data_IF_724277797094
#
_entry.id   IF_724277797094
#
_cell.length_a   1.000
_cell.length_b   1.000
_cell.length_c   1.000
_cell.angle_alpha   90.00
_cell.angle_beta   90.00
_cell.angle_gamma   90.00
#
_symmetry.space_group_name_H-M   'P 1'
#
loop_
_entity.id
_entity.type
_entity.pdbx_description
1 polymer ?
#
# COMPACT_ATOMS: atom_id res chain seq x y z
N UNK A 1 -25.50 54.02 -17.51
CA UNK A 1 -25.93 52.88 -16.86
C UNK A 1 -24.31 52.01 -16.77
N UNK A 2 -24.59 51.95 -15.24
CA UNK A 2 -23.66 50.92 -14.24
C UNK A 2 -24.61 49.13 -14.59
N UNK A 3 -23.82 48.62 -14.40
CA UNK A 3 -23.97 47.06 -14.30
C UNK A 3 -23.32 46.40 -13.22
N UNK A 4 -24.05 46.19 -12.01
CA UNK A 4 -23.54 45.70 -10.98
C UNK A 4 -23.66 44.04 -11.18
N UNK A 5 -22.41 43.81 -10.70
CA UNK A 5 -22.30 42.07 -11.15
C UNK A 5 -22.21 41.69 -9.53
N UNK A 6 -23.36 41.25 -9.36
CA UNK A 6 -23.43 40.75 -7.97
C UNK A 6 -22.52 39.20 -7.56
N UNK A 7 -21.82 39.66 -6.67
CA UNK A 7 -21.09 38.61 -5.96
C UNK A 7 -21.35 37.27 -5.76
N UNK A 8 -21.78 36.52 -6.00
CA UNK A 8 -22.13 35.35 -5.11
C UNK A 8 -21.28 34.70 -3.87
N UNK A 9 -21.67 34.65 -2.73
CA UNK A 9 -20.98 33.63 -1.49
C UNK A 9 -20.96 32.63 -2.03
N UNK A 10 -19.34 31.92 -2.34
CA UNK A 10 -19.52 30.16 -1.96
C UNK A 10 -19.48 30.05 -0.75
N UNK A 11 -20.17 29.48 -0.30
CA UNK A 11 -20.25 28.92 1.29
C UNK A 11 -19.02 27.95 1.45
N UNK A 12 -18.04 28.49 2.00
CA UNK A 12 -16.67 27.28 2.03
C UNK A 12 -17.51 26.30 3.37
N UNK A 13 -17.95 24.95 2.71
CA UNK A 13 -18.03 24.59 3.39
C UNK A 13 -16.76 23.06 3.68
N UNK A 14 -16.77 23.54 5.29
CA UNK A 14 -15.29 22.95 5.72
C UNK A 14 -14.94 21.38 5.22
N UNK A 15 -14.44 21.07 4.45
CA UNK A 15 -14.11 19.67 3.83
C UNK A 15 -12.97 19.34 4.72
N UNK A 16 -13.88 18.12 5.82
CA UNK A 16 -12.82 17.14 6.56
C UNK A 16 -12.42 15.82 5.47
N UNK A 17 -10.86 15.99 6.18
CA UNK A 17 -10.23 14.92 4.59
C UNK A 17 -10.35 13.72 5.58
N UNK A 18 -10.84 12.67 4.82
CA UNK A 18 -11.58 10.96 4.94
C UNK A 18 -10.42 10.25 5.24
N UNK A 19 -8.90 10.91 5.21
CA UNK A 19 -7.79 9.78 5.10
C UNK A 19 -7.70 8.76 4.07
N UNK A 20 -8.94 9.08 3.05
CA UNK A 20 -8.51 8.17 1.86
C UNK A 20 -7.81 8.87 0.41
N UNK A 21 -6.59 9.53 0.88
CA UNK A 21 -6.06 10.40 -0.03
C UNK A 21 -6.23 9.92 -1.40
N UNK A 22 -6.38 8.80 -2.03
CA UNK A 22 -6.30 8.28 -3.04
C UNK A 22 -8.05 8.08 -4.27
N UNK A 23 -8.68 8.29 -2.87
CA UNK A 23 -10.36 8.32 -3.50
C UNK A 23 -10.72 9.60 -3.21
N UNK A 24 -10.31 10.77 -2.61
CA UNK A 24 -10.91 12.09 -2.69
C UNK A 24 -10.50 13.01 -3.24
N UNK A 25 -9.03 12.97 -4.05
CA UNK A 25 -8.79 13.72 -4.89
C UNK A 25 -8.12 14.85 -4.69
N UNK A 26 -8.57 15.37 -3.21
CA UNK A 26 -8.38 17.32 -3.01
C UNK A 26 -7.46 17.38 -2.50
N UNK A 27 -6.33 16.46 -1.81
CA UNK A 27 -5.14 16.83 -1.11
C UNK A 27 -4.19 17.24 -1.90
N UNK A 28 -4.41 16.83 -3.35
CA UNK A 28 -3.06 17.72 -4.23
C UNK A 28 -3.54 18.62 -4.90
N UNK A 29 -4.89 19.54 -4.48
CA UNK A 29 -5.47 20.53 -5.54
C UNK A 29 -4.69 22.10 -4.30
N UNK A 30 -4.37 21.67 -3.39
CA UNK A 30 -4.06 23.00 -2.17
C UNK A 30 -2.75 23.49 -2.52
N UNK A 31 -2.01 24.54 -2.99
CA UNK A 31 -1.22 25.30 -2.70
C UNK A 31 -1.05 25.52 -1.74
N UNK A 32 -0.23 25.42 -0.51
CA UNK A 32 -0.35 25.56 0.97
C UNK A 32 0.67 26.51 1.20
N UNK A 33 0.15 28.01 1.02
CA UNK A 33 1.25 29.21 1.38
C UNK A 33 1.25 28.98 2.92
N UNK A 34 0.86 28.33 3.82
CA UNK A 34 1.66 28.02 5.35
C UNK A 34 2.33 26.30 5.37
N UNK A 35 3.86 26.72 5.23
CA UNK A 35 4.58 25.26 6.17
C UNK A 35 4.05 25.31 7.44
N UNK A 36 2.55 24.32 7.84
CA UNK A 36 2.62 23.62 8.98
C UNK A 36 2.89 22.17 8.34
N UNK A 37 3.01 21.46 9.12
CA UNK A 37 3.53 19.64 8.52
C UNK A 37 3.29 19.12 7.63
N UNK A 38 3.74 18.13 7.14
CA UNK A 38 2.35 18.10 5.93
C UNK A 38 1.33 16.75 6.72
N UNK A 39 0.04 17.56 6.41
CA UNK A 39 -0.91 16.53 6.60
C UNK A 39 -0.77 14.60 6.35
N UNK A 40 -0.84 14.13 6.78
CA UNK A 40 -1.14 12.38 6.88
C UNK A 40 -1.70 11.75 5.17
N UNK A 41 -0.79 11.53 4.55
CA UNK A 41 -1.63 11.21 3.27
C UNK A 41 -1.07 12.00 1.97
N UNK A 42 -0.19 13.00 1.86
CA UNK A 42 0.16 13.64 0.46
C UNK A 42 1.46 13.06 0.05
N UNK A 43 0.92 12.32 -1.55
CA UNK A 43 2.14 11.98 -2.20
C UNK A 43 3.16 13.07 -2.24
N UNK A 44 4.50 12.80 -2.00
CA UNK A 44 5.82 14.22 -1.58
C UNK A 44 6.69 13.97 -2.80
N UNK A 45 6.79 14.58 -3.51
CA UNK A 45 8.20 14.14 -4.55
C UNK A 45 9.94 14.84 -3.23
N UNK A 46 10.96 14.36 -3.65
CA UNK A 46 11.73 14.79 -3.04
C UNK A 46 12.25 15.40 -3.39
N UNK A 47 12.60 16.60 -2.26
CA UNK A 47 13.46 17.71 -2.70
C UNK A 47 14.39 18.27 -3.38
N UNK A 48 15.40 16.95 -3.91
CA UNK A 48 15.73 16.84 -5.38
C UNK A 48 15.27 16.82 -6.75
N UNK A 49 13.96 16.18 -6.91
CA UNK A 49 13.52 16.53 -7.92
C UNK A 49 13.20 17.66 -8.99
N UNK A 50 13.56 17.08 -9.98
CA UNK A 50 13.36 18.35 -11.12
C UNK A 50 12.58 17.86 -12.35
N UNK A 51 11.56 18.70 -12.27
CA UNK A 51 10.62 18.27 -13.88
C UNK A 51 10.90 18.82 -15.03
N UNK A 52 11.10 18.08 -16.31
CA UNK A 52 11.95 18.82 -17.25
C UNK A 52 11.13 19.70 -18.18
N UNK A 53 11.00 21.10 -17.68
CA UNK A 53 10.04 21.87 -18.40
C UNK A 53 10.07 22.27 -19.60
N UNK A 54 10.54 21.54 -20.64
CA UNK A 54 10.26 21.16 -22.05
C UNK A 54 9.65 20.28 -22.84
N UNK A 55 8.69 19.24 -22.05
CA UNK A 55 8.03 18.62 -22.29
C UNK A 55 6.52 19.55 -22.48
N UNK A 56 5.60 19.31 -23.49
CA UNK A 56 4.60 19.31 -24.07
C UNK A 56 3.05 18.51 -23.86
N UNK A 57 2.09 18.77 -23.49
CA UNK A 57 1.16 18.36 -23.26
C UNK A 57 0.64 17.67 -21.50
N UNK A 58 -0.34 16.68 -22.11
CA UNK A 58 -0.72 15.75 -20.82
C UNK A 58 -0.05 14.72 -20.24
N UNK A 59 0.26 13.98 -19.46
CA UNK A 59 0.62 13.04 -18.24
C UNK A 59 -0.33 12.10 -17.66
N UNK A 60 0.36 10.51 -17.88
CA UNK A 60 -0.96 9.96 -17.04
C UNK A 60 0.42 9.14 -16.27
N UNK A 61 0.37 9.07 -15.29
CA UNK A 61 1.15 7.92 -14.34
C UNK A 61 0.27 6.84 -13.86
N UNK A 62 0.17 5.87 -14.06
CA UNK A 62 -0.76 4.54 -13.23
C UNK A 62 -0.37 4.11 -12.47
N UNK A 63 -0.98 3.57 -11.62
CA UNK A 63 -0.61 3.17 -10.22
C UNK A 63 -1.18 1.09 -10.26
N UNK A 64 -1.02 0.45 -11.16
CA UNK A 64 -1.50 -0.82 -11.11
C UNK A 64 -1.27 -1.79 -10.65
N UNK A 65 -2.27 -1.79 -8.65
CA UNK A 65 -2.51 -2.50 -8.08
C UNK A 65 -3.70 -3.50 -8.27
N UNK A 66 -3.07 -4.85 -7.54
CA UNK A 66 -3.93 -5.92 -7.21
C UNK A 66 -5.10 -6.01 -7.27
N UNK A 67 -5.50 -5.13 -6.20
CA UNK A 67 -6.68 -4.46 -5.32
C UNK A 67 -7.50 -3.04 -6.19
N UNK A 68 -6.75 -2.13 -6.26
CA UNK A 68 -6.97 -0.87 -6.39
C UNK A 68 -6.23 -0.63 -7.66
N UNK A 69 -6.47 0.53 -8.96
CA UNK A 69 -6.16 0.80 -9.56
C UNK A 69 -5.86 2.63 -9.26
N UNK A 70 -5.10 3.26 -9.93
CA UNK A 70 -5.06 4.96 -9.55
C UNK A 70 -4.06 5.13 -10.88
N UNK A 71 -4.52 6.66 -10.93
CA UNK A 71 -4.01 7.04 -11.94
C UNK A 71 -3.92 9.04 -11.66
N UNK A 72 -3.36 8.96 -12.05
CA UNK A 72 -2.86 10.54 -11.54
C UNK A 72 -2.52 11.46 -12.61
N UNK A 73 -3.56 12.51 -13.32
CA UNK A 73 -3.55 13.40 -14.87
C UNK A 73 -2.09 14.59 -14.24
N UNK A 74 -1.27 14.77 -15.45
CA UNK A 74 -0.41 15.50 -14.90
C UNK A 74 -0.25 16.72 -16.26
N UNK A 75 -0.18 17.64 -15.70
CA UNK A 75 0.24 18.94 -17.27
C UNK A 75 1.78 18.76 -17.08
N UNK A 76 2.99 18.18 -18.22
CA UNK A 76 3.99 17.57 -17.97
C UNK A 76 4.79 18.97 -18.84
N UNK A 77 4.02 20.69 -18.90
CA UNK A 77 4.28 21.60 -19.43
C UNK A 77 4.74 22.35 -17.96
N UNK A 78 4.08 22.50 -17.14
CA UNK A 78 4.32 23.21 -15.60
C UNK A 78 4.94 22.07 -14.73
N UNK A 79 4.51 20.57 -14.80
CA UNK A 79 4.82 20.00 -13.68
C UNK A 79 4.01 19.72 -12.46
N UNK A 80 2.41 19.97 -13.16
CA UNK A 80 1.75 20.29 -12.22
C UNK A 80 0.77 19.34 -12.20
N UNK A 81 0.02 18.23 -11.09
CA UNK A 81 -0.62 17.12 -10.68
C UNK A 81 -2.25 18.37 -11.07
N UNK A 82 -2.56 17.80 -11.83
CA UNK A 82 -4.01 18.20 -12.16
C UNK A 82 -5.55 17.30 -11.54
N UNK A 83 -5.29 16.40 -11.51
CA UNK A 83 -5.94 15.38 -10.68
C UNK A 83 -5.78 13.92 -10.11
N UNK A 84 -6.58 13.27 -9.30
CA UNK A 84 -6.53 11.85 -9.27
C UNK A 84 -7.59 10.89 -9.45
N UNK A 85 -7.20 9.79 -10.01
CA UNK A 85 -8.89 9.26 -9.69
C UNK A 85 -8.28 7.32 -9.46
N UNK A 86 -9.27 6.78 -8.59
CA UNK A 86 -9.01 5.62 -8.21
C UNK A 86 -10.11 4.27 -8.32
N UNK A 87 -9.98 3.42 -9.12
CA UNK A 87 -11.35 2.27 -8.97
C UNK A 87 -10.56 0.82 -8.01
N UNK A 88 -11.66 0.50 -8.15
CA UNK A 88 -11.26 -1.34 -7.58
C UNK A 88 -10.99 -1.67 -9.12
N UNK A 89 -10.01 -2.90 -8.93
CA UNK A 89 -9.57 -3.34 -9.70
C UNK A 89 -10.49 -4.27 -10.90
N UNK A 90 -10.73 -4.10 -11.62
CA UNK A 90 -11.79 -5.05 -12.33
C UNK A 90 -11.19 -6.37 -12.33
N UNK A 91 -10.44 -6.81 -12.25
CA UNK A 91 -9.76 -8.09 -12.37
C UNK A 91 -10.81 -9.11 -11.17
N UNK A 92 -10.70 -8.20 -9.92
CA UNK A 92 -11.13 -8.94 -8.80
C UNK A 92 -11.98 -10.46 -9.01
N UNK A 93 -12.94 -10.85 -9.80
CA UNK A 93 -13.73 -11.22 -10.20
C UNK A 93 -13.16 -12.76 -10.83
N UNK A 94 -11.93 -11.97 -11.02
CA UNK A 94 -11.18 -13.38 -11.47
C UNK A 94 -10.28 -14.27 -10.87
N UNK A 95 -10.15 -13.39 -9.23
CA UNK A 95 -9.23 -13.55 -8.20
C UNK A 95 -8.89 -12.87 -7.17
N UNK A 96 -8.70 -13.05 -5.69
CA UNK A 96 -8.88 -11.78 -5.17
C UNK A 96 -7.28 -11.58 -4.87
N UNK A 97 -6.36 -12.64 -5.52
CA UNK A 97 -4.80 -11.95 -5.08
C UNK A 97 -4.29 -12.62 -6.52
N UNK A 98 -2.92 -12.43 -6.27
CA UNK A 98 -2.07 -12.38 -7.96
C UNK A 98 -2.06 -14.16 -8.36
N UNK A 99 -2.03 -15.44 -7.19
CA UNK A 99 -1.80 -16.39 -7.54
C UNK A 99 -2.81 -17.24 -8.16
N UNK A 100 -4.48 -16.67 -7.48
CA UNK A 100 -5.96 -16.68 -7.80
C UNK A 100 -5.87 -16.25 -9.92
N UNK A 101 -5.31 -15.56 -9.98
CA UNK A 101 -5.41 -14.72 -10.81
C UNK A 101 -4.53 -15.44 -12.22
N UNK A 102 -3.47 -15.73 -11.66
CA UNK A 102 -2.36 -16.32 -12.62
C UNK A 102 -2.62 -17.89 -13.09
N UNK A 103 -3.72 -18.40 -11.99
CA UNK A 103 -4.33 -19.82 -12.34
C UNK A 103 -5.05 -19.59 -13.17
N UNK A 104 -6.00 -18.64 -12.84
CA UNK A 104 -7.19 -18.71 -14.09
C UNK A 104 -6.50 -18.49 -15.55
N UNK A 105 -5.36 -17.03 -16.02
CA UNK A 105 -4.75 -16.89 -16.63
C UNK A 105 -4.22 -18.29 -17.55
N UNK A 106 -3.95 -18.94 -16.26
CA UNK A 106 -3.15 -20.42 -17.16
C UNK A 106 -3.92 -21.34 -17.86
N UNK A 107 -5.09 -21.32 -17.23
CA UNK A 107 -6.43 -21.98 -18.14
C UNK A 107 -6.61 -22.48 -19.39
N UNK A 108 -6.66 -21.45 -20.08
CA UNK A 108 -6.58 -21.21 -21.49
C UNK A 108 -6.31 -19.82 -22.01
N UNK A 109 -6.03 -19.58 -23.28
CA UNK A 109 -5.70 -18.29 -23.49
C UNK A 109 -6.22 -17.11 -23.95
N UNK A 110 -7.68 -17.79 -23.76
CA UNK A 110 -8.86 -16.98 -23.84
C UNK A 110 -9.32 -16.28 -22.18
N UNK A 111 -8.37 -16.63 -21.76
CA UNK A 111 -8.84 -16.34 -19.89
C UNK A 111 -7.22 -15.23 -19.84
N UNK A 112 -6.47 -15.23 -20.50
CA UNK A 112 -5.52 -14.31 -20.50
C UNK A 112 -5.92 -12.76 -20.90
N UNK A 113 -6.45 -13.26 -22.50
CA UNK A 113 -7.06 -12.39 -22.89
C UNK A 113 -8.16 -11.28 -22.16
N UNK A 114 -9.09 -12.14 -21.39
CA UNK A 114 -10.12 -11.55 -20.31
C UNK A 114 -9.62 -10.59 -19.49
N UNK A 115 -8.13 -11.25 -18.75
CA UNK A 115 -7.50 -10.54 -17.65
C UNK A 115 -7.20 -9.15 -18.36
N UNK A 116 -6.21 -9.27 -19.73
CA UNK A 116 -5.83 -7.84 -20.38
C UNK A 116 -6.96 -7.21 -20.22
N UNK A 117 -8.22 -7.43 -21.06
CA UNK A 117 -9.05 -6.55 -21.44
C UNK A 117 -9.58 -6.04 -19.66
N UNK A 118 -10.07 -6.34 -19.09
CA UNK A 118 -10.59 -6.11 -18.00
C UNK A 118 -9.58 -4.94 -16.85
N UNK A 119 -8.38 -5.09 -17.35
CA UNK A 119 -7.15 -4.46 -16.73
C UNK A 119 -7.20 -2.72 -17.80
N UNK A 120 -7.23 -3.23 -19.15
CA UNK A 120 -7.32 -2.26 -20.11
C UNK A 120 -9.16 -1.68 -20.16
N UNK A 121 -9.73 -1.90 -20.01
CA UNK A 121 -10.94 -1.77 -19.28
C UNK A 121 -10.90 -0.36 -18.11
N UNK A 122 -10.27 -0.76 -16.80
CA UNK A 122 -10.44 -0.49 -15.75
C UNK A 122 -9.35 0.97 -15.87
N UNK A 123 -8.21 0.85 -16.78
CA UNK A 123 -7.21 2.00 -16.85
C UNK A 123 -7.91 3.22 -17.68
N UNK A 124 -8.62 2.59 -19.19
CA UNK A 124 -9.51 3.57 -20.05
C UNK A 124 -10.70 4.61 -19.43
N UNK A 125 -11.32 3.62 -18.23
CA UNK A 125 -12.04 4.19 -17.46
C UNK A 125 -11.35 5.39 -16.58
N UNK A 126 -10.63 5.16 -15.62
CA UNK A 126 -9.55 6.08 -14.94
C UNK A 126 -9.36 7.08 -15.91
N UNK A 127 -8.81 7.03 -17.27
CA UNK A 127 -8.41 7.98 -18.43
C UNK A 127 -9.44 8.83 -18.20
N UNK A 128 -10.47 8.41 -19.16
CA UNK A 128 -11.68 9.05 -19.44
C UNK A 128 -12.86 10.39 -18.31
N UNK A 129 -12.47 9.44 -16.85
CA UNK A 129 -12.84 10.35 -15.94
C UNK A 129 -12.15 10.72 -15.49
N UNK A 130 -10.88 11.23 -15.44
CA UNK A 130 -10.12 12.56 -15.19
C UNK A 130 -9.94 13.44 -16.17
N UNK A 131 -9.85 13.07 -17.40
CA UNK A 131 -10.15 14.06 -18.89
C UNK A 131 -11.56 14.30 -18.96
N UNK A 132 -12.34 14.48 -18.30
CA UNK A 132 -13.66 14.35 -18.48
C UNK A 132 -14.28 15.57 -17.48
N UNK A 133 -13.19 14.98 -15.80
CA UNK A 133 -13.61 15.78 -15.16
C UNK A 133 -12.82 16.79 -15.11
N UNK A 134 -11.97 17.68 -15.71
CA UNK A 134 -11.33 18.56 -15.73
C UNK A 134 -11.27 19.26 -17.08
N UNK A 135 -12.20 18.41 -17.77
CA UNK A 135 -12.71 18.85 -19.55
C UNK A 135 -11.54 19.39 -20.19
N UNK A 136 -10.34 18.07 -20.52
CA UNK A 136 -9.77 17.76 -21.48
C UNK A 136 -9.98 16.77 -22.47
N UNK A 137 -9.20 17.36 -23.75
CA UNK A 137 -9.30 16.04 -24.86
C UNK A 137 -8.28 15.06 -25.16
N UNK A 138 -8.69 13.69 -25.58
CA UNK A 138 -7.26 13.02 -25.14
C UNK A 138 -5.95 13.41 -26.27
N UNK A 139 -6.36 14.11 -27.24
CA UNK A 139 -5.54 14.80 -28.22
C UNK A 139 -4.40 15.52 -27.47
N UNK A 140 -4.61 16.16 -25.95
CA UNK A 140 -3.77 16.70 -25.42
C UNK A 140 -2.43 15.52 -24.51
N UNK A 141 -3.24 14.27 -24.87
CA UNK A 141 -2.50 13.09 -24.05
C UNK A 141 -1.06 13.27 -24.88
N UNK A 142 0.13 13.29 -24.54
CA UNK A 142 1.22 12.70 -25.14
C UNK A 142 1.97 11.90 -24.72
N UNK A 143 1.57 11.05 -23.04
CA UNK A 143 2.84 10.30 -22.65
C UNK A 143 1.79 9.59 -21.40
N UNK A 144 1.95 7.90 -21.21
CA UNK A 144 1.49 7.57 -20.20
C UNK A 144 2.27 6.55 -19.60
N UNK A 145 2.17 6.42 -18.45
CA UNK A 145 3.61 5.85 -17.34
C UNK A 145 2.90 4.76 -16.71
N UNK A 146 3.11 3.67 -16.20
CA UNK A 146 2.51 2.44 -15.70
C UNK A 146 3.63 2.03 -15.03
N UNK A 147 3.11 1.72 -13.55
CA UNK A 147 3.76 0.92 -12.39
C UNK A 147 2.83 0.20 -11.97
N UNK A 148 3.24 -1.58 -11.06
CA UNK A 148 2.48 -2.53 -10.70
C UNK A 148 3.28 -3.56 -10.02
N UNK A 149 2.60 -4.40 -9.55
CA UNK A 149 3.73 -5.71 -9.50
C UNK A 149 3.79 -6.23 -10.58
N UNK A 150 4.90 -7.62 -10.64
CA UNK A 150 5.56 -7.98 -11.74
C UNK A 150 3.99 -8.80 -12.87
N UNK A 151 2.94 -9.18 -11.72
CA UNK A 151 2.00 -9.79 -12.07
C UNK A 151 1.30 -9.20 -13.02
N UNK A 152 1.06 -7.83 -12.61
CA UNK A 152 0.12 -6.48 -13.00
C UNK A 152 0.61 -6.52 -14.56
N UNK A 153 2.28 -6.24 -14.86
CA UNK A 153 2.29 -5.71 -16.04
C UNK A 153 2.53 -6.92 -16.77
N UNK A 154 2.55 -8.18 -16.60
CA UNK A 154 2.40 -9.45 -17.28
C UNK A 154 0.55 -9.63 -18.10
N UNK A 155 0.05 -9.46 -17.13
CA UNK A 155 -1.29 -9.05 -17.39
C UNK A 155 -1.64 -7.58 -18.35
N UNK A 156 -0.54 -6.45 -18.42
CA UNK A 156 -1.27 -5.09 -19.26
C UNK A 156 -0.32 -5.71 -20.51
N UNK A 157 0.67 -6.37 -20.63
CA UNK A 157 1.45 -6.64 -21.66
C UNK A 157 1.04 -7.97 -22.38
N UNK A 158 0.02 -8.68 -21.55
CA UNK A 158 0.20 -9.65 -22.12
C UNK A 158 0.84 -10.91 -22.00
N UNK A 159 2.03 -10.98 -21.38
CA UNK A 159 2.94 -11.93 -21.08
C UNK A 159 2.46 -13.11 -20.36
N UNK A 160 3.22 -14.16 -20.26
CA UNK A 160 2.82 -15.61 -19.84
C UNK A 160 3.12 -14.99 -18.37
N UNK A 161 2.08 -15.75 -17.34
CA UNK A 161 2.14 -15.04 -15.71
C UNK A 161 2.71 -16.37 -15.28
N UNK A 162 2.72 -17.65 -15.96
CA UNK A 162 2.32 -18.99 -15.23
C UNK A 162 4.39 -19.23 -14.40
N UNK A 163 5.08 -18.57 -15.42
CA UNK A 163 6.18 -18.66 -14.11
C UNK A 163 6.33 -18.04 -13.04
N UNK A 164 5.50 -17.09 -12.76
CA UNK A 164 4.89 -16.17 -11.36
C UNK A 164 4.52 -17.18 -10.29
N UNK A 165 3.89 -18.12 -10.57
CA UNK A 165 3.05 -19.02 -9.51
C UNK A 165 4.12 -20.43 -9.06
N UNK A 166 5.19 -20.59 -9.64
CA UNK A 166 5.59 -21.97 -9.61
C UNK A 166 7.55 -21.49 -9.89
N UNK A 167 8.10 -22.01 -8.42
CA UNK A 167 9.62 -21.81 -8.16
C UNK A 167 10.38 -22.73 -9.15
N UNK A 168 11.09 -21.57 -10.05
CA UNK A 168 11.75 -20.27 -8.95
C UNK A 168 10.99 -18.94 -9.33
N UNK A 169 9.75 -19.08 -9.75
CA UNK A 169 9.23 -17.65 -10.35
C UNK A 169 9.58 -16.79 -10.98
N UNK A 170 9.90 -17.17 -12.10
CA UNK A 170 10.97 -16.60 -13.34
C UNK A 170 9.82 -15.67 -13.83
N UNK A 171 9.64 -14.19 -13.99
CA UNK A 171 9.08 -13.61 -14.71
C UNK A 171 9.30 -13.71 -16.33
N UNK A 172 8.32 -13.63 -17.34
CA UNK A 172 8.86 -13.90 -18.81
C UNK A 172 9.58 -12.53 -18.98
N UNK A 173 9.20 -11.87 -18.71
CA UNK A 173 9.95 -10.40 -18.75
C UNK A 173 10.23 -9.96 -17.55
N UNK A 174 11.81 -8.82 -17.47
CA UNK A 174 11.81 -8.22 -16.54
C UNK A 174 12.53 -6.73 -16.82
N UNK A 175 12.60 -6.50 -17.77
CA UNK A 175 12.82 -4.92 -18.16
C UNK A 175 11.66 -4.04 -18.31
N UNK A 176 11.89 -2.36 -18.91
CA UNK A 176 11.26 -1.89 -18.83
C UNK A 176 10.33 -1.74 -20.61
N UNK A 177 9.40 -1.56 -20.92
CA UNK A 177 8.80 -1.48 -22.03
C UNK A 177 8.36 -0.11 -22.43
N UNK A 178 8.61 -0.17 -23.73
CA UNK A 178 8.07 1.71 -24.27
C UNK A 178 7.46 1.13 -25.40
N UNK A 179 5.86 1.93 -25.87
CA UNK A 179 5.53 1.06 -26.73
C UNK A 179 4.92 2.46 -27.21
N UNK A 180 3.93 2.41 -28.94
CA UNK A 180 2.63 2.86 -29.17
C UNK A 180 1.32 3.23 -28.69
N UNK A 181 1.16 4.09 -28.33
CA UNK A 181 -0.63 4.17 -27.36
C UNK A 181 -1.12 3.05 -28.24
N UNK A 182 -1.28 3.11 -29.37
CA UNK A 182 -2.26 2.07 -30.14
C UNK A 182 -2.56 0.15 -29.47
N UNK A 183 -1.03 0.19 -28.92
CA UNK A 183 -0.99 -1.52 -28.75
C UNK A 183 -1.63 -1.59 -27.22
N UNK A 184 -2.46 -0.28 -26.23
CA UNK A 184 -3.32 -0.46 -25.00
C UNK A 184 -4.13 0.30 -25.24
N UNK A 185 -4.65 0.59 -26.94
CA UNK A 185 -5.95 1.59 -26.96
C UNK A 185 -5.69 2.87 -26.76
N UNK A 186 -4.91 3.33 -26.70
CA UNK A 186 -4.75 4.64 -26.50
C UNK A 186 -4.59 5.54 -27.87
N UNK A 187 -4.49 6.92 -28.14
CA UNK A 187 -4.32 7.56 -29.56
C UNK A 187 -3.04 7.34 -30.23
N UNK A 188 -2.22 6.83 -31.00
CA UNK A 188 -0.90 6.99 -31.95
C UNK A 188 0.12 7.85 -31.19
N UNK A 189 -0.51 8.94 -31.17
CA UNK A 189 0.85 10.19 -31.03
C UNK A 189 0.83 9.49 -29.43
N UNK A 190 0.56 8.65 -28.28
CA UNK A 190 1.43 8.98 -26.93
C UNK A 190 1.60 7.59 -26.99
N UNK A 191 2.93 8.34 -26.15
CA UNK A 191 3.90 7.12 -25.84
C UNK A 191 3.59 6.70 -24.41
N UNK A 192 3.94 5.42 -24.52
CA UNK A 192 3.58 4.67 -23.61
C UNK A 192 4.84 3.65 -22.35
N UNK A 193 4.80 3.64 -21.83
CA UNK A 193 6.49 3.61 -20.53
C UNK A 193 5.86 2.58 -19.92
N UNK A 194 6.37 1.17 -19.51
CA UNK A 194 5.46 0.24 -18.31
C UNK A 194 7.30 0.41 -17.90
N UNK A 195 7.11 0.40 -16.16
CA UNK A 195 8.05 0.59 -15.12
C UNK A 195 9.02 -1.41 -15.17
N UNK A 196 10.59 -1.06 -15.39
CA UNK A 196 11.04 -2.81 -15.22
C UNK A 196 10.63 -2.97 -14.20
N UNK A 197 10.28 -4.80 -14.04
CA UNK A 197 10.46 -5.24 -13.08
C UNK A 197 11.69 -5.41 -12.25
N UNK A 198 11.19 -6.24 -11.19
CA UNK A 198 13.40 -6.24 -10.79
C UNK A 198 13.39 -7.78 -10.53
N UNK A 199 12.03 -8.72 -9.96
CA UNK A 199 11.99 -9.94 -10.03
C UNK A 199 10.53 -10.75 -10.05
N UNK A 200 10.27 -11.98 -9.97
CA UNK A 200 8.97 -12.67 -10.25
C UNK A 200 7.75 -11.65 -8.92
N UNK A 201 8.23 -11.82 -8.10
CA UNK A 201 7.39 -10.57 -7.04
C UNK A 201 7.78 -9.32 -6.31
N UNK A 202 8.80 -8.61 -7.37
CA UNK A 202 9.30 -6.97 -6.85
C UNK A 202 9.21 -6.80 -8.05
N UNK A 203 8.35 -6.09 -8.36
CA UNK A 203 7.81 -5.35 -9.56
C UNK A 203 8.07 -3.96 -9.23
N UNK A 204 7.49 -3.37 -10.95
CA UNK A 204 7.24 -1.72 -11.16
C UNK A 204 6.95 -0.70 -10.00
N UNK A 205 6.22 -1.35 -9.63
CA UNK A 205 6.01 -0.74 -8.50
C UNK A 205 6.91 -0.21 -7.27
N UNK A 206 7.75 -1.29 -6.91
CA UNK A 206 9.21 -0.81 -5.84
C UNK A 206 10.18 -0.70 -6.96
N UNK A 207 10.06 -0.52 -8.01
CA UNK A 207 11.24 0.34 -9.10
C UNK A 207 11.06 1.77 -8.68
N UNK A 208 10.10 1.94 -8.93
CA UNK A 208 8.83 3.29 -8.83
C UNK A 208 8.67 4.05 -7.10
N UNK A 209 8.76 2.94 -6.58
CA UNK A 209 9.28 3.27 -4.69
C UNK A 209 10.81 3.63 -4.62
N UNK A 210 11.75 2.64 -5.06
CA UNK A 210 13.18 3.17 -5.32
C UNK A 210 13.62 5.01 -5.81
N UNK A 211 12.46 5.17 -7.09
CA UNK A 211 12.79 6.51 -7.54
C UNK A 211 12.10 7.45 -6.30
N UNK A 212 10.83 7.39 -6.51
CA UNK A 212 10.28 8.25 -5.20
C UNK A 212 10.70 8.55 -3.84
N UNK A 213 11.28 7.10 -3.68
CA UNK A 213 12.05 7.50 -2.34
C UNK A 213 13.23 7.85 -1.67
N UNK A 214 14.06 8.04 -3.03
CA UNK A 214 15.53 7.86 -3.23
C UNK A 214 16.08 6.79 -2.50
N UNK A 215 15.63 5.90 -1.82
CA UNK A 215 16.51 5.20 -0.22
C UNK A 215 17.53 4.49 -1.03
N UNK A 216 17.76 4.20 -2.55
CA UNK A 216 19.24 4.17 -3.01
C UNK A 216 20.03 4.82 -2.47
N UNK A 217 19.72 6.05 -3.11
CA UNK A 217 20.59 7.67 -2.59
C UNK A 217 21.15 7.98 -1.71
N UNK A 218 20.77 7.34 -0.65
CA UNK A 218 20.81 7.78 0.80
C UNK A 218 22.24 7.10 1.33
N UNK A 219 22.78 7.66 2.51
CA UNK A 219 23.70 7.20 3.10
C UNK A 219 23.67 6.58 4.20
N UNK A 220 24.15 5.73 4.37
CA UNK A 220 23.93 4.46 5.46
C UNK A 220 22.72 3.29 4.77
N UNK A 221 22.54 2.14 6.55
CA UNK A 221 21.88 1.12 5.69
C UNK A 221 20.19 1.68 6.08
N UNK A 222 19.62 1.14 4.93
CA UNK A 222 18.05 1.69 5.04
C UNK A 222 17.06 0.53 4.92
N UNK A 223 15.75 0.64 5.31
CA UNK A 223 14.69 -0.68 5.03
C UNK A 223 13.53 0.32 4.44
N UNK A 224 13.08 0.44 3.07
CA UNK A 224 12.29 0.28 2.60
C UNK A 224 11.32 -0.73 2.36
N UNK A 225 9.69 -0.70 2.91
CA UNK A 225 9.08 -1.42 3.16
C UNK A 225 7.60 -1.01 2.33
N UNK A 226 6.98 -1.66 1.54
CA UNK A 226 5.31 -1.56 0.89
C UNK A 226 5.15 -2.72 1.47
N UNK A 227 3.77 -2.47 2.38
CA UNK A 227 2.81 -3.16 2.91
C UNK A 227 1.50 -3.25 2.66
N UNK A 228 1.05 -4.34 1.97
CA UNK A 228 -0.11 -4.67 0.85
C UNK A 228 -0.47 -6.33 1.74
N UNK A 229 -1.32 -6.94 0.59
CA UNK A 229 -1.42 -7.77 0.54
C UNK A 229 0.19 -9.28 0.60
N UNK A 230 0.98 -8.67 -0.43
CA UNK A 230 2.12 -9.05 0.22
C UNK A 230 3.46 -7.77 0.75
N UNK A 231 4.30 -8.34 0.95
CA UNK A 231 5.14 -7.59 1.94
C UNK A 231 6.59 -7.42 0.95
N UNK A 232 7.22 -6.57 0.11
CA UNK A 232 7.75 -5.91 -0.35
C UNK A 232 8.92 -5.41 0.60
N UNK A 233 9.92 -5.99 0.66
CA UNK A 233 10.87 -5.45 1.09
C UNK A 233 12.50 -5.17 0.84
N UNK A 234 12.92 -3.88 0.90
CA UNK A 234 14.44 -3.64 0.17
C UNK A 234 15.06 -3.07 1.51
N UNK A 235 16.28 -3.74 1.72
CA UNK A 235 17.15 -2.93 2.45
C UNK A 235 18.79 -2.61 1.36
N UNK A 236 19.05 -1.21 1.66
CA UNK A 236 19.66 -0.52 1.06
C UNK A 236 20.56 0.05 1.52
N UNK A 237 21.85 -0.15 0.83
CA UNK A 237 22.69 0.45 1.32
C UNK A 237 23.55 0.97 0.34
N UNK A 238 24.75 2.03 0.62
CA UNK A 238 25.69 2.45 -0.61
C UNK A 238 25.27 2.80 -1.98
N UNK A 239 23.93 3.09 -2.34
CA UNK A 239 23.55 2.81 -3.83
C UNK A 239 23.20 1.35 -4.34
N UNK A 240 23.51 0.22 -3.94
CA UNK A 240 23.10 -1.19 -3.79
C UNK A 240 21.66 -1.86 -2.70
N UNK A 241 21.10 -2.96 -3.20
CA UNK A 241 20.33 -3.09 -2.17
C UNK A 241 19.98 -4.85 -2.53
N UNK A 242 18.91 -5.28 -1.56
CA UNK A 242 18.63 -6.63 -1.59
C UNK A 242 16.92 -6.19 -1.60
N UNK A 243 16.42 -7.17 -2.32
CA UNK A 243 14.69 -7.20 -2.46
C UNK A 243 14.34 -8.30 -2.09
N UNK A 244 13.00 -8.67 -1.26
CA UNK A 244 12.54 -9.71 -1.08
C UNK A 244 11.01 -9.05 -1.57
N UNK A 245 9.90 -10.20 -1.70
CA UNK A 245 8.52 -10.16 -0.95
C UNK A 245 8.34 -11.00 -0.13
N UNK A 246 7.17 -10.97 0.93
CA UNK A 246 6.45 -11.88 1.63
C UNK A 246 5.73 -11.86 1.72
N UNK A 247 4.79 -13.08 1.80
CA UNK A 247 3.25 -13.41 1.64
C UNK A 247 2.83 -13.16 3.15
N UNK A 248 2.58 -11.96 3.46
CA UNK A 248 2.13 -11.01 4.15
C UNK A 248 0.67 -11.36 4.43
N UNK A 249 -0.10 -11.59 3.87
CA UNK A 249 -1.95 -12.06 3.86
C UNK A 249 -2.24 -10.57 3.57
N UNK A 250 -3.73 -10.23 3.50
CA UNK A 250 -4.26 -9.06 3.21
C UNK A 250 -5.17 -8.34 4.61
N UNK A 251 -3.99 -9.22 5.81
CA UNK A 251 -4.74 -8.99 6.97
C UNK A 251 -4.62 -7.62 7.65
N UNK A 252 -3.47 -6.59 6.88
CA UNK A 252 -3.20 -5.33 7.42
C UNK A 252 -4.27 -4.59 6.34
N UNK A 253 -5.00 -4.74 5.24
CA UNK A 253 -5.75 -4.67 4.76
C UNK A 253 -6.99 -4.78 4.43
N UNK A 254 -7.41 -5.47 5.94
CA UNK A 254 -8.95 -5.24 6.69
C UNK A 254 -9.56 -6.35 5.96
N UNK A 255 -9.31 -7.64 5.08
CA UNK A 255 -9.59 -8.45 4.27
C UNK A 255 -9.99 -9.52 4.47
N UNK A 256 -9.00 -10.13 5.75
CA UNK A 256 -8.94 -11.66 5.79
C UNK A 256 -9.72 -11.45 7.60
N UNK A 257 -10.17 -10.24 8.08
CA UNK A 257 -10.73 -10.25 9.54
C UNK A 257 -11.80 -10.21 9.70
N UNK A 258 -12.88 -11.14 10.71
CA UNK A 258 -14.08 -11.10 10.47
C UNK A 258 -15.34 -10.01 10.41
N UNK A 259 -14.58 -8.88 10.84
CA UNK A 259 -14.80 -7.73 11.14
C UNK A 259 -14.55 -6.47 10.06
N UNK A 260 -13.47 -7.12 9.43
CA UNK A 260 -12.76 -6.43 8.54
C UNK A 260 -13.00 -5.58 7.66
N UNK A 261 -12.65 -4.22 7.29
CA UNK A 261 -13.32 -3.15 5.93
C UNK A 261 -11.87 -2.55 5.93
N UNK A 262 -12.07 -1.69 4.71
CA UNK A 262 -11.57 -0.93 3.94
C UNK A 262 -11.17 -0.01 5.25
N UNK A 263 -10.10 1.04 4.91
CA UNK A 263 -10.13 2.43 5.60
C UNK A 263 -10.96 3.35 4.70
N UNK A 264 -11.95 4.07 5.45
CA UNK A 264 -12.75 4.79 5.03
C UNK A 264 -13.94 4.92 5.77
N UNK A 265 -14.88 5.74 6.00
CA UNK A 265 -15.64 6.01 6.61
C UNK A 265 -16.73 5.29 7.50
N UNK A 266 -16.16 5.00 9.01
CA UNK A 266 -17.09 4.68 9.82
C UNK A 266 -16.36 3.07 10.20
N UNK A 267 -14.92 3.27 9.39
CA UNK A 267 -13.75 1.99 9.69
C UNK A 267 -13.21 2.45 10.54
N UNK A 268 -13.13 1.77 12.05
CA UNK A 268 -12.30 1.68 13.15
C UNK A 268 -10.43 1.27 12.70
N UNK A 269 -10.07 2.75 13.16
CA UNK A 269 -8.48 3.28 12.83
C UNK A 269 -7.35 3.41 14.19
N UNK A 270 -8.02 3.40 15.02
CA UNK A 270 -7.26 3.64 16.31
C UNK A 270 -8.51 2.84 17.97
N UNK A 271 -7.82 1.93 18.58
CA UNK A 271 -8.10 1.50 19.87
C UNK A 271 -7.26 2.00 20.47
N UNK A 272 -7.76 2.65 22.03
CA UNK A 272 -7.06 2.79 23.09
C UNK A 272 -7.74 1.97 24.42
N UNK A 273 -6.96 1.24 25.06
CA UNK A 273 -7.32 0.73 26.36
C UNK A 273 -6.46 0.89 27.33
N UNK A 274 -7.76 1.57 28.51
CA UNK A 274 -6.78 2.01 29.52
C UNK A 274 -8.12 1.08 31.15
N UNK A 275 -8.04 1.83 31.72
CA UNK A 275 -9.08 1.12 33.02
C UNK A 275 -10.47 0.92 31.93
N UNK A 276 -10.82 1.90 30.68
CA UNK A 276 -12.23 1.29 29.64
C UNK A 276 -10.95 1.11 28.35
N UNK A 277 -11.95 1.03 27.38
CA UNK A 277 -11.61 0.83 25.37
C UNK A 277 -12.57 2.05 25.56
N UNK A 278 -11.64 2.55 24.97
CA UNK A 278 -12.13 3.84 23.44
C UNK A 278 -11.77 3.07 21.95
N UNK A 279 -12.34 4.15 21.18
CA UNK A 279 -11.81 3.37 19.67
C UNK A 279 -12.41 4.96 18.94
N UNK A 280 -11.32 5.31 17.78
CA UNK A 280 -11.73 6.35 16.90
C UNK A 280 -12.50 5.78 15.66
N UNK A 281 -13.36 6.38 14.85
CA UNK A 281 -13.46 6.01 13.50
C UNK A 281 -13.46 7.03 12.66
N UNK A 282 -13.00 6.95 11.18
CA UNK A 282 -12.68 7.96 10.06
C UNK A 282 -14.15 8.25 10.21
N UNK A 283 -13.85 9.30 10.00
CA UNK A 283 -15.05 10.62 9.80
C UNK A 283 -15.97 10.49 11.24
N UNK A 284 -15.48 10.11 12.18
CA UNK A 284 -16.73 10.03 13.21
C UNK A 284 -17.62 9.31 12.89
N UNK A 285 -18.64 8.45 12.53
CA UNK A 285 -19.09 7.86 11.65
C UNK A 285 -19.16 6.60 12.61
N UNK A 286 -20.77 5.96 12.09
CA UNK A 286 -21.12 4.67 13.01
C UNK A 286 -19.91 3.67 12.88
N UNK A 287 -19.51 2.77 13.72
CA UNK A 287 -18.70 1.87 13.33
C UNK A 287 -19.49 0.65 12.61
N UNK A 288 -18.45 0.32 11.05
CA UNK A 288 -18.93 -0.72 9.87
C UNK A 288 -17.97 -2.08 10.05
N UNK A 289 -16.97 -1.50 10.65
CA UNK A 289 -15.52 -2.67 10.67
C UNK A 289 -14.35 -1.96 11.49
N UNK A 290 -13.84 -2.55 11.20
CA UNK A 290 -11.99 -2.57 12.08
C UNK A 290 -11.40 -2.71 10.40
N UNK A 291 -10.33 -1.28 10.10
CA UNK A 291 -9.57 -1.67 8.50
C UNK A 291 -8.14 -1.82 9.48
N UNK A 292 -7.09 -1.83 8.56
CA UNK A 292 -5.96 -2.80 8.70
C UNK A 292 -4.96 -1.69 10.18
N UNK A 293 -4.96 -0.44 9.97
CA UNK A 293 -4.53 0.47 11.21
C UNK A 293 -4.97 0.00 12.90
N UNK A 294 -6.51 -0.07 12.60
CA UNK A 294 -7.01 -0.31 13.05
C UNK A 294 -7.29 -1.88 14.00
N UNK A 295 -6.96 -2.88 13.09
CA UNK A 295 -6.26 -4.00 13.95
C UNK A 295 -5.22 -3.98 14.75
N UNK A 296 -4.39 -3.64 14.17
CA UNK A 296 -2.69 -3.42 14.38
C UNK A 296 -3.04 -2.92 15.63
N UNK A 297 -3.12 -1.41 16.36
CA UNK A 297 -3.37 -0.81 16.89
C UNK A 297 -4.27 -1.27 18.52
N UNK A 298 -5.59 -1.83 17.86
CA UNK A 298 -6.44 -3.08 18.54
C UNK A 298 -5.57 -4.15 19.31
N UNK A 299 -4.63 -4.93 18.64
CA UNK A 299 -3.74 -5.97 19.15
C UNK A 299 -2.81 -5.74 19.78
N UNK A 300 -2.30 -4.42 19.35
CA UNK A 300 -0.96 -4.06 20.23
C UNK A 300 -1.57 -3.51 21.52
N UNK A 301 -3.11 -2.86 21.55
CA UNK A 301 -3.44 -2.43 22.83
C UNK A 301 -3.87 -3.72 24.21
N UNK A 302 -4.73 -4.64 22.90
CA UNK A 302 -4.81 -5.83 23.72
C UNK A 302 -4.11 -6.29 24.65
N UNK A 303 -2.53 -6.49 23.64
CA UNK A 303 -1.14 -7.03 24.31
C UNK A 303 -1.11 -6.24 25.54
N UNK A 304 -1.05 -5.03 25.30
CA UNK A 304 -0.51 -4.03 26.57
C UNK A 304 -1.10 -4.11 27.84
N UNK A 305 -2.34 -4.46 27.65
CA UNK A 305 -3.28 -4.97 28.75
C UNK A 305 -3.34 -5.84 29.41
N UNK A 306 -2.72 -6.95 28.02
CA UNK A 306 -2.70 -8.64 28.84
C UNK A 306 -4.11 -9.23 28.83
N UNK A 307 -4.95 -8.50 27.58
CA UNK A 307 -6.14 -9.70 27.07
C UNK A 307 -5.61 -10.61 25.85
N UNK A 308 -4.26 -10.51 25.43
CA UNK A 308 -3.51 -11.29 24.48
C UNK A 308 -2.36 -12.09 25.42
N UNK A 309 -2.08 -12.80 25.46
CA UNK A 309 -0.56 -13.63 25.62
C UNK A 309 -0.12 -13.21 24.86
N UNK A 310 1.29 -13.74 25.38
CA UNK A 310 2.74 -13.22 23.84
C UNK A 310 2.22 -14.38 22.98
N UNK A 311 1.51 -15.90 23.19
CA UNK A 311 1.32 -16.59 22.01
C UNK A 311 0.47 -16.20 21.19
N UNK A 312 -0.52 -15.25 21.68
CA UNK A 312 -1.30 -14.35 20.88
C UNK A 312 -2.68 -15.41 21.33
N UNK A 313 -2.94 -15.67 22.47
CA UNK A 313 -4.00 -16.28 22.63
C UNK A 313 -4.70 -15.46 23.22
N UNK A 314 -6.00 -15.11 23.27
CA UNK A 314 -7.04 -14.53 24.02
C UNK A 314 -7.71 -14.94 25.01
N UNK A 315 -7.33 -13.98 25.97
CA UNK A 315 -8.05 -15.17 27.59
C UNK A 315 -9.80 -15.02 27.29
N UNK A 316 -10.10 -15.61 28.14
CA UNK A 316 -11.71 -15.56 28.91
C UNK A 316 -12.31 -14.63 29.52
N UNK A 317 -13.16 -14.74 30.05
CA UNK A 317 -13.79 -13.77 30.51
C UNK A 317 -13.79 -13.59 32.36
N UNK A 318 -14.15 -15.56 32.59
CA UNK A 318 -13.79 -15.61 33.32
C UNK A 318 -12.71 -15.34 33.78
N UNK A 319 -11.24 -15.72 33.06
CA UNK A 319 -9.72 -15.71 33.72
C UNK A 319 -9.50 -14.09 33.53
N UNK A 320 -10.23 -13.24 33.06
CA UNK A 320 -10.00 -11.82 33.25
C UNK A 320 -10.48 -11.24 34.58
N UNK A 321 -12.12 -12.05 34.94
CA UNK A 321 -12.55 -11.45 36.27
C UNK A 321 -11.81 -11.52 37.28
N UNK A 322 -10.95 -13.06 37.33
CA UNK A 322 -10.56 -13.97 38.48
C UNK A 322 -9.18 -12.52 38.85
N UNK A 323 -8.67 -12.14 37.90
CA UNK A 323 -7.55 -11.53 37.58
C UNK A 323 -7.59 -9.28 37.80
N UNK A 324 -8.49 -9.30 37.48
CA UNK A 324 -9.28 -7.72 37.67
C UNK A 324 -10.47 -7.62 38.18
N UNK A 325 -11.13 -8.10 38.95
CA UNK A 325 -12.51 -8.70 39.36
C UNK A 325 -13.46 -6.92 39.30
N UNK A 326 -13.00 -5.95 39.11
CA UNK A 326 -13.87 -4.48 38.55
C UNK A 326 -13.51 -4.17 37.36
N UNK A 327 -12.79 -4.90 36.64
CA UNK A 327 -12.52 -4.32 35.38
C UNK A 327 -13.61 -3.95 34.33
N UNK A 328 -14.15 -3.72 34.17
CA UNK A 328 -15.44 -2.95 33.01
C UNK A 328 -14.88 -3.49 31.49
N UNK A 329 -13.35 -4.20 31.07
CA UNK A 329 -12.97 -5.03 30.45
C UNK A 329 -13.69 -6.41 30.33
N UNK A 330 -14.02 -7.20 31.28
CA UNK A 330 -14.66 -8.58 31.37
C UNK A 330 -15.64 -8.85 30.33
N UNK A 331 -16.39 -7.52 30.17
CA UNK A 331 -18.02 -7.75 30.02
C UNK A 331 -17.83 -7.58 28.36
N UNK A 332 -16.39 -7.62 27.84
CA UNK A 332 -16.15 -7.18 26.22
C UNK A 332 -16.21 -8.71 26.15
N UNK A 333 -15.25 -9.26 26.85
CA UNK A 333 -14.83 -10.89 26.66
C UNK A 333 -15.79 -11.73 26.16
N UNK A 334 -16.50 -12.16 25.38
CA UNK A 334 -17.34 -13.03 24.83
C UNK A 334 -17.30 -14.48 24.58
N UNK A 335 -17.83 -14.87 24.84
CA UNK A 335 -17.81 -16.82 24.12
C UNK A 335 -18.87 -16.98 23.76
N UNK A 336 -18.58 -17.83 22.20
CA UNK A 336 -19.66 -17.97 21.45
C UNK A 336 -19.64 -19.70 21.30
N UNK A 337 -19.84 -20.59 21.51
CA UNK A 337 -19.23 -21.68 21.41
C UNK A 337 -18.25 -22.03 22.06
N UNK A 338 -16.87 -22.21 21.14
CA UNK A 338 -15.75 -21.85 21.10
C UNK A 338 -15.35 -21.06 20.79
N UNK A 339 -15.63 -20.29 20.34
CA UNK A 339 -14.71 -18.75 19.43
C UNK A 339 -14.89 -18.08 20.84
N UNK A 340 -13.78 -17.23 21.23
CA UNK A 340 -13.60 -15.97 22.01
C UNK A 340 -13.33 -14.83 20.90
N UNK A 341 -14.41 -13.91 21.90
CA UNK A 341 -14.61 -12.24 21.02
C UNK A 341 -13.80 -11.47 22.27
N UNK A 342 -13.53 -10.52 21.24
CA UNK A 342 -13.43 -9.33 21.96
C UNK A 342 -14.12 -7.99 21.40
N UNK A 343 -15.09 -7.66 22.21
CA UNK A 343 -16.40 -6.98 21.62
C UNK A 343 -15.65 -4.88 21.69
N UNK A 344 -15.50 -4.90 20.20
CA UNK A 344 -15.09 -3.31 20.27
C UNK A 344 -16.43 -2.53 20.21
N UNK A 345 -17.60 -2.93 19.37
CA UNK A 345 -18.63 -2.31 19.53
C UNK A 345 -20.13 -2.86 18.94
N UNK A 346 -21.12 -2.33 19.85
CA UNK A 346 -22.42 -2.96 19.63
C UNK A 346 -23.97 -2.32 19.74
N UNK A 347 -24.09 -2.31 19.06
CA UNK A 347 -25.76 -1.86 18.77
C UNK A 347 -27.00 -2.32 18.50
N UNK A 348 -27.81 -3.35 19.06
CA UNK A 348 -28.92 -4.13 18.29
C UNK A 348 -28.51 -5.27 18.42
N UNK A 349 -28.37 -5.62 16.77
CA UNK A 349 -27.67 -6.79 15.92
C UNK A 349 -26.45 -6.62 15.52
N UNK A 350 -26.25 -5.23 15.44
CA UNK A 350 -24.92 -5.14 14.70
C UNK A 350 -23.29 -5.01 15.83
N UNK A 351 -22.85 -5.27 15.27
CA UNK A 351 -21.40 -5.69 15.97
C UNK A 351 -20.14 -5.48 15.55
N UNK A 352 -19.01 -4.94 15.99
CA UNK A 352 -17.66 -5.26 15.54
C UNK A 352 -16.95 -5.97 16.68
N UNK A 353 -15.95 -6.58 15.98
CA UNK A 353 -15.70 -7.46 17.59
C UNK A 353 -14.29 -8.36 16.95
N UNK A 354 -13.37 -8.64 17.68
CA UNK A 354 -11.85 -9.25 17.42
C UNK A 354 -12.14 -10.68 17.68
N UNK A 355 -11.81 -11.47 17.33
CA UNK A 355 -12.09 -12.91 17.06
C UNK A 355 -10.22 -13.29 17.55
N UNK A 356 -10.24 -15.00 17.50
CA UNK A 356 -8.99 -15.79 17.50
C UNK A 356 -8.36 -15.24 16.39
N UNK A 357 -9.10 -16.16 15.15
CA UNK A 357 -8.43 -15.88 14.21
C UNK A 357 -7.86 -14.79 13.47
N UNK A 358 -8.59 -13.45 14.12
CA UNK A 358 -8.14 -12.31 13.72
C UNK A 358 -6.47 -12.23 14.12
N UNK A 359 -6.49 -12.37 15.55
CA UNK A 359 -5.33 -12.45 16.37
C UNK A 359 -4.46 -13.06 15.23
N UNK A 360 -4.75 -13.66 15.16
CA UNK A 360 -4.35 -15.50 14.40
C UNK A 360 -3.47 -14.44 12.83
N UNK A 361 -3.98 -14.17 12.33
CA UNK A 361 -3.79 -13.10 10.62
C UNK A 361 -3.26 -12.23 11.01
N UNK A 362 -3.13 -11.56 11.92
CA UNK A 362 -1.84 -10.88 12.52
C UNK A 362 -0.54 -11.03 13.08
N UNK A 363 -0.78 -11.62 13.72
CA UNK A 363 0.81 -12.63 13.79
C UNK A 363 0.89 -13.64 12.62
N UNK A 364 0.43 -13.94 11.68
CA UNK A 364 1.37 -14.16 10.23
C UNK A 364 1.64 -13.39 9.55
N UNK A 365 1.12 -12.41 9.39
CA UNK A 365 1.10 -10.84 8.50
C UNK A 365 2.55 -10.87 9.50
N UNK A 366 2.78 -10.20 10.78
CA UNK A 366 4.06 -9.73 11.29
C UNK A 366 5.16 -10.77 11.00
N UNK A 367 4.72 -11.94 11.14
CA UNK A 367 6.05 -12.76 11.17
C UNK A 367 6.44 -13.07 9.82
N UNK A 368 5.85 -13.22 8.63
CA UNK A 368 6.27 -13.25 7.45
C UNK A 368 7.13 -11.88 7.37
N UNK A 369 6.77 -10.62 7.89
CA UNK A 369 7.26 -9.48 7.40
C UNK A 369 8.38 -9.50 8.32
N UNK A 370 8.56 -9.50 9.67
CA UNK A 370 9.85 -9.65 10.16
C UNK A 370 10.68 -10.66 9.89
N UNK A 371 10.33 -11.71 9.50
CA UNK A 371 11.61 -13.31 8.50
C UNK A 371 12.31 -12.29 7.33
N UNK A 372 11.30 -11.91 6.17
CA UNK A 372 11.71 -11.28 5.01
C UNK A 372 13.35 -10.07 5.55
N UNK A 373 13.08 -8.91 7.31
CA UNK A 373 14.05 -8.21 7.61
C UNK A 373 15.11 -8.59 7.80
N UNK A 374 14.63 -10.07 8.86
CA UNK A 374 15.71 -10.19 9.29
C UNK A 374 16.70 -11.36 8.61
N UNK A 375 15.74 -11.56 7.48
CA UNK A 375 16.76 -12.72 6.38
C UNK A 375 18.05 -11.83 5.52
N UNK A 376 17.58 -10.77 5.23
CA UNK A 376 18.08 -9.35 4.35
C UNK A 376 19.33 -9.23 5.25
N UNK A 377 18.77 -8.78 6.55
CA UNK A 377 19.91 -7.90 7.40
C UNK A 377 20.63 -8.91 7.68
N UNK A 378 20.61 -10.13 7.86
CA UNK A 378 21.67 -11.62 8.51
C UNK A 378 22.52 -11.75 6.67
N UNK A 379 21.35 -11.53 5.48
CA UNK A 379 22.28 -11.52 4.52
C UNK A 379 23.63 -10.49 4.28
N UNK A 380 23.27 -9.29 4.65
CA UNK A 380 24.06 -8.64 4.60
C UNK A 380 25.33 -8.58 5.95
N UNK A 381 24.97 -8.96 6.72
CA UNK A 381 25.28 -9.12 8.15
C UNK A 381 25.38 -7.47 8.65
N UNK A 382 24.03 -7.45 9.15
CA UNK A 382 23.57 -6.04 9.59
C UNK A 382 22.67 -6.69 10.66
N UNK A 383 22.52 -5.48 11.16
CA UNK A 383 21.81 -5.33 12.64
C UNK A 383 20.57 -4.34 12.57
N UNK A 384 19.51 -4.04 13.41
CA UNK A 384 18.82 -3.31 13.58
C UNK A 384 19.17 -2.21 13.97
N UNK A 385 20.18 -2.11 14.74
CA UNK A 385 21.14 -1.05 15.44
C UNK A 385 21.63 -0.15 13.95
N UNK A 386 22.12 -0.79 12.78
CA UNK A 386 22.71 -0.45 11.84
C UNK A 386 21.59 0.22 10.76
N UNK A 387 20.32 0.12 11.12
CA UNK A 387 19.80 1.04 10.44
C UNK A 387 19.50 2.21 10.59
N UNK A 388 19.92 3.47 10.07
CA UNK A 388 19.88 4.47 9.61
C UNK A 388 18.30 4.56 9.19
N UNK A 389 17.61 4.60 8.59
CA UNK A 389 15.88 4.68 8.63
C UNK A 389 15.32 3.40 8.10
N UNK A 390 13.92 4.07 7.96
CA UNK A 390 12.89 2.43 7.57
C UNK A 390 11.82 4.21 6.99
N UNK A 391 11.38 2.99 6.05
CA UNK A 391 10.36 4.06 4.49
C UNK A 391 9.37 3.10 4.63
N UNK A 392 8.19 3.58 4.93
CA UNK A 392 7.21 3.03 4.91
C UNK A 392 5.98 3.10 4.03
N UNK A 393 5.85 2.31 2.83
CA UNK A 393 5.12 2.83 1.45
C UNK A 393 3.58 2.53 1.79
N UNK A 394 2.96 2.85 1.10
CA UNK A 394 1.32 2.11 0.75
C UNK A 394 0.79 3.17 1.37
N UNK A 395 -0.55 3.23 1.70
CA UNK A 395 -1.90 2.95 2.49
C UNK A 395 -1.50 2.87 4.03
N UNK A 396 -1.24 1.84 4.50
CA UNK A 396 -1.07 1.54 5.24
C UNK A 396 0.05 2.25 5.76
N UNK A 397 1.34 2.57 5.17
CA UNK A 397 2.21 3.11 5.93
C UNK A 397 2.33 4.51 6.57
N UNK A 398 0.83 5.12 5.99
CA UNK A 398 1.00 6.84 5.99
C UNK A 398 -0.12 6.35 7.50
N UNK A 399 -0.82 5.22 7.91
CA UNK A 399 -1.75 5.39 8.55
C UNK A 399 -1.82 4.63 10.17
N UNK A 400 -0.64 3.89 9.70
CA UNK A 400 0.21 2.95 11.02
C UNK A 400 0.63 3.99 11.79
N UNK A 401 0.06 3.42 13.37
CA UNK A 401 0.89 3.81 14.52
C UNK A 401 1.98 3.21 14.65
N UNK A 402 3.49 4.06 14.51
CA UNK A 402 4.76 3.34 14.69
C UNK A 402 4.41 2.54 15.61
N UNK A 403 4.33 3.17 16.69
CA UNK A 403 4.49 2.67 18.11
C UNK A 403 4.11 1.20 18.31
N UNK A 404 2.83 1.14 18.17
CA UNK A 404 2.14 -0.50 17.90
C UNK A 404 2.74 -1.31 17.29
N UNK A 405 3.67 -0.71 15.64
CA UNK A 405 4.37 -1.67 14.60
C UNK A 405 5.56 -1.71 15.51
N UNK A 406 6.16 -1.10 15.80
CA UNK A 406 7.01 -1.39 17.07
C UNK A 406 7.35 -2.51 17.72
N UNK A 407 5.95 -2.44 18.77
CA UNK A 407 5.60 -2.76 19.89
C UNK A 407 5.23 -4.27 19.86
N UNK A 408 4.42 -4.62 19.01
CA UNK A 408 4.39 -5.64 17.84
C UNK A 408 5.32 -6.38 17.25
N UNK A 409 6.41 -5.79 16.86
CA UNK A 409 7.75 -6.62 16.07
C UNK A 409 7.20 -6.93 14.75
N UNK A 410 6.04 -5.87 14.27
CA UNK A 410 6.26 -5.98 12.61
C UNK A 410 7.53 -5.39 11.98
N UNK A 411 7.95 -4.09 12.52
CA UNK A 411 9.21 -3.30 12.40
C UNK A 411 9.81 -3.79 13.19
N UNK A 412 11.48 -3.56 13.17
CA UNK A 412 12.85 -3.94 13.95
C UNK A 412 13.18 -2.93 14.51
N UNK A 413 13.90 -3.14 15.75
CA UNK A 413 13.23 -2.64 17.03
C UNK A 413 14.92 -1.35 16.65
N UNK A 414 14.42 -0.34 16.43
CA UNK A 414 14.49 1.19 16.23
C UNK A 414 13.60 2.38 16.85
N UNK A 415 14.62 3.43 16.89
CA UNK A 415 13.87 4.27 17.77
C UNK A 415 12.84 4.72 16.83
N UNK A 416 11.75 5.49 17.19
CA UNK A 416 10.53 5.52 16.53
C UNK A 416 10.60 6.76 15.54
N UNK A 417 11.60 7.82 15.95
CA UNK A 417 12.01 8.61 14.49
C UNK A 417 12.95 8.43 13.94
N UNK A 418 13.32 6.95 13.74
CA UNK A 418 13.89 6.18 12.29
C UNK A 418 12.53 5.96 11.49
N UNK A 419 11.90 5.98 11.52
CA UNK A 419 10.24 5.28 10.85
C UNK A 419 9.41 6.80 10.16
N UNK A 420 9.62 6.44 9.11
CA UNK A 420 9.31 7.79 7.82
C UNK A 420 7.57 6.61 7.22
N UNK A 421 6.61 7.54 7.19
CA UNK A 421 5.96 6.91 6.41
C UNK A 421 5.71 7.69 4.87
N UNK A 422 5.49 6.89 3.60
CA UNK A 422 6.41 7.86 2.66
C UNK A 422 4.48 7.92 1.68
N UNK A 423 3.94 7.35 2.10
CA UNK A 423 2.32 7.79 1.25
C UNK A 423 2.50 6.81 0.32
N UNK A 424 1.62 6.85 -1.20
CA UNK A 424 1.82 5.84 -2.30
C UNK A 424 3.10 6.58 -3.27
N UNK A 425 4.23 5.90 -3.06
CA UNK A 425 5.86 5.72 -3.08
C UNK A 425 5.51 5.27 -4.91
N UNK A 426 4.65 4.60 -5.06
CA UNK A 426 4.42 4.09 -6.52
C UNK A 426 4.06 4.88 -7.67
N UNK A 427 2.91 5.41 -7.14
CA UNK A 427 2.30 6.65 -8.33
C UNK A 427 2.86 8.10 -8.39
N UNK A 428 3.92 8.15 -6.80
CA UNK A 428 5.02 9.25 -6.78
C UNK A 428 5.79 9.13 -8.24
N UNK A 429 6.92 7.57 -7.83
CA UNK A 429 7.51 7.27 -9.00
C UNK A 429 7.06 7.56 -10.10
N UNK A 430 6.17 6.43 -10.56
CA UNK A 430 5.54 6.61 -11.99
C UNK A 430 5.18 7.95 -12.56
N UNK A 431 4.96 9.06 -11.54
CA UNK A 431 4.78 10.39 -11.98
C UNK A 431 6.11 11.37 -11.90
N UNK A 432 6.85 11.03 -10.90
CA UNK A 432 8.81 11.29 -11.20
C UNK A 432 9.10 10.81 -12.74
N UNK A 433 9.00 9.99 -12.94
CA UNK A 433 9.49 9.39 -14.64
C UNK A 433 8.76 9.78 -15.64
N UNK A 434 7.29 9.70 -15.67
CA UNK A 434 6.36 10.78 -16.44
C UNK A 434 6.72 12.35 -16.88
N UNK A 435 7.42 12.66 -15.67
CA UNK A 435 7.83 13.61 -15.72
C UNK A 435 9.49 14.28 -16.33
N UNK A 436 10.22 13.48 -16.01
CA UNK A 436 11.73 13.65 -15.74
C UNK A 436 12.70 12.20 -17.18
N UNK A 437 13.35 12.98 -17.78
CA UNK A 437 14.06 11.90 -18.95
C UNK A 437 15.00 11.29 -17.40
N UNK A 438 15.80 11.96 -16.79
CA UNK A 438 16.87 11.73 -15.76
C UNK A 438 16.65 10.97 -14.96
N UNK A 439 14.99 10.35 -14.33
CA UNK A 439 13.94 9.82 -13.55
C UNK A 439 13.82 8.80 -14.28
N UNK A 440 13.50 8.26 -15.72
CA UNK A 440 13.47 7.65 -16.85
C UNK A 440 14.42 6.60 -16.57
N UNK A 441 15.79 7.31 -17.06
CA UNK A 441 16.88 7.21 -16.83
C UNK A 441 17.73 6.31 -15.92
N UNK A 442 17.32 7.19 -15.10
CA UNK A 442 17.62 6.76 -13.69
C UNK A 442 16.61 4.92 -12.61
N UNK A 443 16.01 5.30 -13.75
CA UNK A 443 14.58 4.19 -13.22
C UNK A 443 14.91 2.61 -13.75
N UNK A 444 15.39 2.72 -15.52
CA UNK A 444 16.12 1.97 -15.74
C UNK A 444 17.39 1.17 -15.09
N UNK A 445 18.08 1.80 -14.48
CA UNK A 445 19.40 1.00 -13.61
C UNK A 445 18.71 0.60 -12.06
N UNK A 446 17.88 0.59 -12.16
CA UNK A 446 17.21 0.26 -10.67
C UNK A 446 17.40 -1.53 -10.44
N UNK A 447 16.60 -2.10 -11.10
CA UNK A 447 16.97 -3.65 -11.00
C UNK A 447 18.35 -4.33 -10.86
N UNK A 448 18.89 -3.32 -11.71
CA UNK A 448 21.02 -3.76 -11.85
C UNK A 448 21.37 -3.36 -10.17
N UNK A 449 20.72 -3.16 -9.61
CA UNK A 449 21.21 -2.44 -8.17
C UNK A 449 20.60 -3.54 -7.30
N UNK A 450 19.63 -3.68 -7.12
CA UNK A 450 18.81 -4.84 -6.25
C UNK A 450 19.39 -6.10 -6.79
N UNK A 451 19.64 -6.79 -5.25
CA UNK A 451 19.78 -8.64 -5.99
C UNK A 451 18.66 -8.80 -5.41
N UNK A 452 17.77 -9.75 -5.94
CA UNK A 452 16.86 -10.48 -5.15
C UNK A 452 17.03 -11.57 -4.39
N UNK A 453 16.29 -11.66 -3.32
CA UNK A 453 16.46 -12.96 -2.79
C UNK A 453 15.17 -13.45 -2.24
N UNK A 454 15.50 -14.82 -2.51
CA UNK A 454 14.09 -15.86 -2.75
C UNK A 454 13.72 -16.60 -1.54
N UNK A 455 13.14 -15.71 -0.92
CA UNK A 455 12.88 -15.98 0.48
C UNK A 455 12.43 -17.60 1.00
N UNK A 456 11.52 -18.27 0.02
CA UNK A 456 11.30 -19.67 -0.19
C UNK A 456 12.05 -20.81 0.10
N UNK A 457 13.64 -20.04 -0.25
CA UNK A 457 14.73 -21.12 -0.70
C UNK A 457 15.36 -20.88 0.57
N UNK A 458 15.18 -20.05 1.50
CA UNK A 458 16.10 -19.62 2.59
C UNK A 458 16.11 -20.96 3.66
N UNK A 459 17.28 -21.54 4.19
CA UNK A 459 16.96 -22.58 5.24
C UNK A 459 16.62 -21.78 6.44
N UNK A 460 16.81 -20.65 6.65
CA UNK A 460 16.56 -20.06 8.18
C UNK A 460 14.97 -19.42 7.89
N UNK A 461 14.26 -19.41 6.93
CA UNK A 461 12.89 -18.72 7.10
C UNK A 461 11.89 -19.67 7.57
N UNK A 462 11.62 -20.51 7.83
CA UNK A 462 10.99 -21.51 8.92
C UNK A 462 11.20 -21.32 10.20
N UNK A 463 12.63 -21.72 10.15
CA UNK A 463 12.70 -21.24 11.73
C UNK A 463 12.55 -19.27 12.25
N UNK A 464 12.68 -18.72 11.44
CA UNK A 464 12.58 -17.38 12.00
C UNK A 464 11.17 -17.00 11.89
N UNK A 465 10.51 -17.60 10.62
CA UNK A 465 8.83 -17.27 10.67
C UNK A 465 8.49 -17.80 12.44
N UNK A 466 8.65 -19.48 12.50
CA UNK A 466 8.36 -19.50 13.75
C UNK A 466 8.56 -18.66 15.13
N UNK A 467 9.79 -18.25 15.60
CA UNK A 467 10.02 -17.60 16.43
C UNK A 467 9.27 -16.04 16.07
N UNK A 468 9.13 -15.41 15.21
CA UNK A 468 8.14 -14.17 15.57
C UNK A 468 6.96 -14.38 15.08
N UNK A 469 6.17 -15.35 15.64
CA UNK A 469 4.79 -15.66 15.38
C UNK A 469 4.30 -14.83 16.58
N UNK A 470 4.97 -15.05 17.84
CA UNK A 470 5.11 -14.46 19.40
C UNK A 470 4.84 -13.34 19.14
N UNK A 471 3.94 -12.57 20.40
CA UNK A 471 4.27 -11.06 20.48
C UNK A 471 5.38 -10.17 20.96
#
# INVERSE_FOLDING_TARGET
MRFLWGESEMNEKSFVCTGDCLTCGRCFSRETKDQKSPGKGMMTFPPDFMWDSGQEGLGLAFDLGTTTLAALLWNRTTGTLIGTQTMLNPQRIYGADVISRITYAGETRNHMNELQQRLLQGVHQLKDALLNRFCYHEEKLTRAVFCGNTTMSHFLLREDPRGLALSPFQPAYEGEREMDGKELGFMDHVSLYVLPNIAGHVGGDITAGMVSSRVLKRKGCHLFMDLGTNGEIVLAEDGKGLACSTAAGPAFEGASLSCGCRAGEGAIDEIVIQEEMTFHTIGNGKPVGICGSGILSAVAEMRKAGLINRRGRLISGEEWEEAHPYSPLGKRLVARGKERLFLLWKEGDEEVAICQQDIREVQMAKSAIRTGVELLLKRWKRTPEDLTGIYMAGAFGNTLKIEDALYLGVLPPVAENRVQGLGNTAGAGASMVLLSEEEEDGCYLIPQKLEHVELALDEDFQENYLKYMDF
#
